data_IF_473059144658
#
_entry.id   IF_473059144658
#
_cell.length_a   1.000
_cell.length_b   1.000
_cell.length_c   1.000
_cell.angle_alpha   90.00
_cell.angle_beta   90.00
_cell.angle_gamma   90.00
#
_symmetry.space_group_name_H-M   'P 1'
#
loop_
_entity.id
_entity.type
_entity.pdbx_description
1 polymer ?
#
# COMPACT_ATOMS: atom_id res chain seq x y z
N UNK A 1 10.68 2.72 17.00
CA UNK A 1 11.93 3.07 16.32
C UNK A 1 12.80 2.97 16.85
N UNK A 2 13.68 3.56 18.08
CA UNK A 2 14.79 3.79 18.38
C UNK A 2 15.32 2.25 19.16
N UNK A 3 14.67 1.07 19.42
CA UNK A 3 14.90 -0.34 19.35
C UNK A 3 15.19 -0.86 18.35
N UNK A 4 14.31 -0.24 17.13
CA UNK A 4 14.45 -1.57 15.77
C UNK A 4 15.74 -1.07 15.24
N UNK A 5 16.23 0.59 15.47
CA UNK A 5 17.41 1.49 14.87
C UNK A 5 18.37 0.92 15.26
N UNK A 6 18.44 0.65 16.82
CA UNK A 6 19.63 -0.62 17.33
C UNK A 6 19.64 -1.77 16.82
N UNK A 7 19.31 -2.11 16.24
CA UNK A 7 19.32 -3.63 15.51
C UNK A 7 20.16 -3.63 14.04
N UNK A 8 19.88 -2.36 13.51
CA UNK A 8 20.33 -2.26 12.23
C UNK A 8 20.59 -0.97 11.44
N UNK A 9 20.91 -1.19 9.97
CA UNK A 9 20.72 -0.08 9.32
C UNK A 9 18.97 -0.14 8.63
N UNK A 10 18.80 1.27 9.23
CA UNK A 10 17.21 1.61 8.47
C UNK A 10 16.89 2.16 7.15
N UNK A 11 17.46 1.83 6.38
CA UNK A 11 17.70 2.72 5.27
C UNK A 11 16.80 1.88 3.89
N UNK A 12 16.74 0.72 4.23
CA UNK A 12 16.41 0.26 3.16
C UNK A 12 15.22 -1.08 4.08
N UNK A 13 14.29 -1.54 3.12
CA UNK A 13 13.10 -2.31 3.83
C UNK A 13 13.47 -4.29 4.47
N UNK A 14 14.44 -4.20 3.33
CA UNK A 14 14.78 -5.69 4.10
C UNK A 14 16.13 -5.39 4.96
N UNK A 15 16.20 -4.35 4.99
CA UNK A 15 17.76 -4.47 6.77
C UNK A 15 16.69 -3.78 7.75
N UNK A 16 15.46 -3.02 7.65
CA UNK A 16 14.64 -2.87 8.81
C UNK A 16 13.56 -4.21 9.01
N UNK A 17 13.43 -5.09 7.90
CA UNK A 17 12.33 -6.06 7.84
C UNK A 17 13.35 -7.73 9.13
N UNK A 18 15.31 -7.48 8.73
CA UNK A 18 15.51 -8.30 9.95
C UNK A 18 16.03 -7.65 11.00
N UNK A 19 16.22 -6.13 10.67
CA UNK A 19 16.14 -5.32 12.19
C UNK A 19 14.81 -5.79 13.23
N UNK A 20 13.57 -6.11 12.93
CA UNK A 20 12.56 -6.13 13.68
C UNK A 20 12.60 -7.81 14.02
N UNK A 21 12.88 -8.65 12.90
CA UNK A 21 13.34 -9.79 13.53
C UNK A 21 13.86 -9.82 14.98
N UNK A 22 15.24 -9.48 14.65
CA UNK A 22 15.84 -9.19 16.02
C UNK A 22 15.20 -8.69 17.21
N UNK A 23 14.85 -7.60 17.29
CA UNK A 23 13.62 -7.00 18.51
C UNK A 23 12.72 -7.94 18.91
N UNK A 24 12.15 -8.80 18.02
CA UNK A 24 11.25 -9.61 17.97
C UNK A 24 11.78 -10.63 19.20
N UNK A 25 12.36 -11.17 18.87
CA UNK A 25 13.12 -12.24 19.26
C UNK A 25 14.12 -11.87 20.73
N UNK A 26 14.12 -10.84 20.71
CA UNK A 26 14.76 -9.93 21.91
C UNK A 26 13.57 -9.85 22.76
N UNK A 27 13.22 -9.34 22.44
CA UNK A 27 11.58 -9.01 23.47
C UNK A 27 11.08 -10.24 23.95
N UNK A 28 11.34 -11.03 22.96
CA UNK A 28 10.20 -12.33 23.58
C UNK A 28 11.25 -13.06 24.57
N UNK A 29 12.48 -13.05 24.41
CA UNK A 29 13.52 -13.16 25.80
C UNK A 29 13.06 -12.57 26.48
N UNK A 30 13.42 -11.57 26.33
CA UNK A 30 13.01 -10.34 27.51
C UNK A 30 11.68 -10.40 28.42
N UNK A 31 10.60 -11.81 28.03
CA UNK A 31 9.30 -11.92 28.50
C UNK A 31 8.57 -10.09 28.36
N UNK A 32 9.18 -9.71 27.52
CA UNK A 32 8.34 -8.16 26.77
C UNK A 32 6.78 -9.04 26.11
N UNK A 33 5.95 -8.17 25.97
CA UNK A 33 4.74 -8.10 25.35
C UNK A 33 5.20 -8.19 23.85
N UNK A 34 4.36 -8.82 22.75
CA UNK A 34 4.02 -8.58 21.53
C UNK A 34 4.32 -7.32 20.81
N UNK A 35 5.18 -6.99 20.21
CA UNK A 35 4.84 -5.49 19.30
C UNK A 35 3.57 -5.74 18.58
N UNK A 36 2.73 -4.13 18.42
CA UNK A 36 1.82 -4.31 17.71
C UNK A 36 1.26 -3.47 16.63
N UNK A 37 1.27 -3.65 15.68
CA UNK A 37 0.97 -3.16 14.21
C UNK A 37 -0.57 -2.88 13.86
N UNK A 38 -0.89 -2.23 13.43
CA UNK A 38 -2.70 -1.36 12.86
C UNK A 38 -2.01 -1.65 11.34
N UNK A 39 -3.36 -1.95 10.96
CA UNK A 39 -3.67 -2.05 9.65
C UNK A 39 -4.96 -1.56 9.15
N UNK A 40 -5.25 -0.89 8.19
CA UNK A 40 -6.97 -1.15 7.65
C UNK A 40 -8.05 -1.50 7.30
N UNK A 41 -7.33 -3.12 7.05
CA UNK A 41 -8.66 -3.72 7.17
C UNK A 41 -8.27 -5.14 6.40
N UNK A 42 -8.63 -6.47 6.46
CA UNK A 42 -7.07 -7.77 6.51
C UNK A 42 -7.34 -7.98 5.32
N UNK A 43 -7.55 -7.62 4.44
CA UNK A 43 -8.01 -7.90 2.56
C UNK A 43 -7.39 -6.43 2.16
N UNK A 44 -6.90 -5.84 2.82
CA UNK A 44 -6.06 -4.56 1.99
C UNK A 44 -4.63 -4.20 1.56
N UNK A 45 -4.29 -3.60 0.65
CA UNK A 45 -3.21 -3.95 0.42
C UNK A 45 -1.74 -3.07 1.06
N UNK A 46 -2.12 -2.20 2.55
CA UNK A 46 -1.55 -1.70 3.83
C UNK A 46 -1.75 -3.17 4.57
N UNK A 47 -1.94 -3.88 4.74
CA UNK A 47 -1.89 -5.41 5.17
C UNK A 47 -1.01 -6.37 4.50
N UNK A 48 -1.37 -6.66 3.11
CA UNK A 48 -0.02 -7.08 2.43
C UNK A 48 1.16 -6.70 2.45
N UNK A 49 1.47 -5.07 1.98
CA UNK A 49 2.82 -4.47 2.35
C UNK A 49 2.95 -5.11 3.72
N UNK A 50 2.88 -4.67 5.04
CA UNK A 50 2.57 -4.91 6.49
C UNK A 50 3.62 -6.36 6.54
N UNK A 51 2.62 -7.12 6.21
CA UNK A 51 2.81 -8.68 6.29
C UNK A 51 3.94 -9.17 5.00
N UNK A 52 4.40 -8.45 4.18
CA UNK A 52 5.49 -9.10 3.28
C UNK A 52 6.97 -8.64 3.78
N UNK A 53 6.81 -7.07 4.44
CA UNK A 53 8.04 -6.32 5.29
C UNK A 53 8.05 -7.20 6.28
N UNK A 54 7.21 -7.64 6.87
CA UNK A 54 7.70 -8.78 8.32
C UNK A 54 8.01 -10.09 7.92
N UNK A 55 7.36 -10.72 6.98
CA UNK A 55 7.78 -11.84 6.32
C UNK A 55 9.10 -12.29 6.01
N UNK A 56 9.62 -11.40 5.16
CA UNK A 56 11.09 -11.25 4.43
C UNK A 56 11.82 -11.10 5.33
N UNK A 57 11.81 -10.41 6.58
CA UNK A 57 12.34 -10.11 7.48
C UNK A 57 12.59 -11.99 8.41
N UNK A 58 11.75 -12.46 8.18
CA UNK A 58 11.66 -13.55 9.33
C UNK A 58 10.75 -13.64 10.17
N UNK A 59 9.70 -12.54 10.24
CA UNK A 59 8.93 -12.65 11.31
C UNK A 59 6.87 -12.99 10.87
N UNK A 60 6.83 -14.10 11.51
CA UNK A 60 5.48 -14.00 11.25
C UNK A 60 4.51 -13.28 12.08
N UNK A 61 3.31 -12.75 10.82
CA UNK A 61 2.79 -11.87 11.25
C UNK A 61 1.77 -12.08 12.11
N UNK A 62 1.23 -13.73 12.00
CA UNK A 62 -0.04 -14.13 12.68
C UNK A 62 0.79 -14.80 14.11
N UNK A 63 1.67 -14.77 14.38
CA UNK A 63 2.68 -15.71 15.51
C UNK A 63 3.36 -14.57 16.25
N UNK A 64 3.92 -14.16 15.55
CA UNK A 64 5.20 -13.35 16.31
C UNK A 64 5.18 -11.70 16.61
N UNK A 65 4.10 -11.33 16.54
CA UNK A 65 3.38 -10.53 16.72
C UNK A 65 1.56 -10.15 16.99
N UNK A 66 1.06 -9.00 17.16
CA UNK A 66 -0.16 -8.86 16.88
C UNK A 66 -0.33 -7.25 16.40
N UNK A 67 -1.55 -7.99 14.83
CA UNK A 67 -1.78 -7.30 13.44
C UNK A 67 -3.15 -6.71 14.27
N UNK A 68 -3.67 -5.49 13.93
CA UNK A 68 -4.89 -4.61 14.64
C UNK A 68 -5.58 -3.97 13.54
N UNK A 69 -6.67 -4.23 12.88
CA UNK A 69 -7.74 -3.53 12.25
C UNK A 69 -8.03 -2.02 13.12
N UNK A 70 -7.58 -0.68 12.67
CA UNK A 70 -7.93 0.61 13.32
C UNK A 70 -8.11 1.23 12.15
N UNK A 71 -9.48 2.43 12.59
CA UNK A 71 -9.37 3.40 11.12
C UNK A 71 -8.28 4.85 11.58
N UNK A 72 -8.14 4.84 10.04
CA UNK A 72 -6.70 5.70 9.89
C UNK A 72 -6.57 6.62 10.90
N UNK A 73 -7.34 7.75 11.37
CA UNK A 73 -6.71 8.81 12.28
C UNK A 73 -6.99 8.22 13.48
N UNK A 74 -7.04 7.39 13.61
CA UNK A 74 -6.82 6.70 15.26
C UNK A 74 -5.92 5.59 15.38
N UNK A 75 -5.30 4.97 14.28
CA UNK A 75 -3.58 4.60 14.38
C UNK A 75 -2.18 5.51 14.92
N UNK A 76 -2.93 7.35 14.47
CA UNK A 76 -2.23 8.18 15.12
C UNK A 76 -2.30 8.49 16.33
N UNK A 77 -3.30 8.66 17.00
CA UNK A 77 -3.70 8.58 18.70
C UNK A 77 -3.30 7.89 18.91
N UNK A 78 -3.02 6.27 18.94
CA UNK A 78 -2.78 5.34 19.54
C UNK A 78 -1.26 4.85 19.47
N UNK A 79 -0.61 5.38 18.28
CA UNK A 79 0.81 5.59 18.41
C UNK A 79 1.26 6.50 19.62
N UNK A 80 0.61 7.66 19.56
CA UNK A 80 0.69 8.78 20.54
C UNK A 80 0.68 8.31 22.24
N UNK A 81 0.14 6.99 21.93
CA UNK A 81 -0.38 6.72 23.39
C UNK A 81 0.21 5.37 23.85
N UNK A 82 1.33 5.23 23.18
CA UNK A 82 2.09 3.65 22.90
C UNK A 82 1.04 2.10 23.27
N UNK A 83 0.23 2.65 22.04
CA UNK A 83 -0.85 1.24 22.02
C UNK A 83 -0.90 1.01 20.73
N UNK A 84 0.09 0.94 19.80
CA UNK A 84 0.74 0.62 18.58
C UNK A 84 1.95 0.93 18.78
N UNK A 85 3.02 0.33 18.26
CA UNK A 85 4.32 0.15 17.62
C UNK A 85 4.57 0.29 16.74
N UNK A 86 3.69 0.16 15.70
CA UNK A 86 3.58 0.67 14.50
C UNK A 86 2.58 1.17 13.76
N UNK A 87 2.22 1.11 12.47
CA UNK A 87 1.41 0.82 11.48
C UNK A 87 1.21 0.98 9.75
N UNK A 88 0.82 0.41 9.02
CA UNK A 88 0.87 0.64 7.77
C UNK A 88 -0.69 1.43 7.00
N UNK A 89 -0.21 2.49 6.37
CA UNK A 89 -2.15 3.17 6.30
C UNK A 89 -1.85 4.38 4.83
N UNK A 90 -2.75 4.49 3.80
CA UNK A 90 -2.62 5.42 3.05
C UNK A 90 -2.42 6.61 3.57
N UNK A 91 -1.90 7.71 2.95
CA UNK A 91 -1.52 9.18 3.08
C UNK A 91 -2.81 9.91 3.16
N UNK A 92 -2.78 10.80 4.32
CA UNK A 92 -1.67 11.28 4.75
C UNK A 92 -1.21 10.88 6.23
N UNK A 93 -1.67 9.96 6.49
CA UNK A 93 -2.03 9.47 8.09
C UNK A 93 -0.36 9.54 8.78
N UNK A 94 0.38 8.95 7.90
CA UNK A 94 1.46 8.80 8.49
C UNK A 94 2.99 9.98 8.38
N UNK A 95 2.09 11.11 7.87
CA UNK A 95 3.08 12.73 7.71
C UNK A 95 2.11 13.08 9.22
N UNK A 96 1.38 12.97 9.00
CA UNK A 96 0.29 13.87 10.25
C UNK A 96 1.03 12.78 11.78
N UNK A 97 1.27 11.66 11.70
CA UNK A 97 2.11 11.12 12.54
C UNK A 97 3.58 11.80 12.64
N UNK A 98 4.11 11.63 12.04
CA UNK A 98 5.45 12.45 11.98
C UNK A 98 5.30 14.18 12.31
N UNK A 99 4.78 14.95 11.73
CA UNK A 99 4.52 16.31 12.14
C UNK A 99 4.00 16.44 13.35
N UNK A 100 2.66 15.87 14.10
CA UNK A 100 3.06 15.79 15.47
C UNK A 100 4.02 15.09 16.75
N UNK A 101 4.72 14.48 15.84
CA UNK A 101 6.24 14.27 16.36
C UNK A 101 5.58 12.76 17.45
N UNK A 102 4.92 12.28 16.79
CA UNK A 102 4.54 10.77 17.67
C UNK A 102 5.17 9.55 16.73
N UNK A 103 5.29 10.03 15.66
CA UNK A 103 6.21 8.59 14.37
C UNK A 103 6.79 9.17 13.71
N UNK A 104 7.57 7.98 12.72
CA UNK A 104 8.69 8.02 11.75
C UNK A 104 8.17 7.61 10.94
N UNK A 105 7.95 7.97 9.36
CA UNK A 105 8.23 7.25 8.33
C UNK A 105 9.54 5.95 7.74
N UNK A 106 8.87 4.90 8.47
CA UNK A 106 10.31 3.92 7.75
C UNK A 106 10.34 3.88 6.25
N UNK A 107 8.97 3.34 6.02
CA UNK A 107 9.34 3.54 3.99
C UNK A 107 8.22 3.55 3.70
N UNK A 108 8.30 3.98 2.51
CA UNK A 108 6.73 4.06 1.53
C UNK A 108 6.49 2.91 1.10
N UNK A 109 5.47 2.84 1.11
CA UNK A 109 4.47 1.79 0.00
C UNK A 109 5.00 1.24 -1.06
N UNK A 110 5.82 2.46 -2.34
CA UNK A 110 6.07 1.79 -3.12
C UNK A 110 7.87 1.49 -3.24
N UNK A 111 8.26 1.95 -1.74
CA UNK A 111 9.98 0.83 -1.56
C UNK A 111 9.55 -0.14 -0.85
N UNK A 112 8.28 -0.71 -0.61
CA UNK A 112 7.69 -2.40 -0.25
C UNK A 112 7.75 -3.05 -1.34
N UNK A 113 6.28 -2.52 -2.40
CA UNK A 113 5.94 -2.71 -3.63
C UNK A 113 6.10 -1.56 -4.67
N UNK A 114 6.89 -1.81 -5.21
CA UNK A 114 6.79 -1.11 -6.71
C UNK A 114 5.87 -1.24 -7.59
N UNK A 115 4.92 -0.01 -7.46
CA UNK A 115 3.11 -0.25 -8.80
C UNK A 115 2.28 -0.92 -8.01
N UNK A 116 2.43 -0.84 -6.70
CA UNK A 116 0.92 -1.55 -5.61
C UNK A 116 -0.35 -1.00 -6.61
N UNK A 117 -1.24 -1.77 -6.42
CA UNK A 117 -2.39 -1.77 -6.85
C UNK A 117 -2.66 -0.85 -5.67
N UNK A 118 -3.80 0.37 -5.67
CA UNK A 118 -4.03 0.47 -3.87
C UNK A 118 -5.56 1.17 -4.16
N UNK A 119 -5.77 2.39 -4.62
CA UNK A 119 -7.35 2.77 -4.95
C UNK A 119 -7.93 2.42 -6.06
N UNK A 120 -9.19 2.01 -6.44
CA UNK A 120 -9.88 1.50 -7.21
C UNK A 120 -11.38 2.32 -7.72
N UNK A 121 -11.46 2.26 -8.69
CA UNK A 121 -13.18 2.76 -8.69
C UNK A 121 -13.96 1.49 -8.81
N UNK A 122 -14.94 0.97 -8.19
CA UNK A 122 -15.38 -0.29 -7.91
C UNK A 122 -16.80 0.03 -8.45
N UNK A 123 -16.95 -0.67 -9.29
CA UNK A 123 -18.62 -0.51 -9.71
C UNK A 123 -19.70 -1.99 -9.47
N UNK A 124 -20.71 -2.35 -9.71
CA UNK A 124 -21.08 -3.34 -9.63
C UNK A 124 -21.29 -4.04 -10.82
N UNK A 125 -20.74 -5.34 -11.27
CA UNK A 125 -21.05 -5.84 -12.78
C UNK A 125 -22.19 -5.45 -13.92
N UNK A 126 -23.01 -5.71 -12.60
CA UNK A 126 -24.61 -5.26 -13.27
C UNK A 126 -24.67 -4.14 -14.09
N UNK A 127 -24.76 -2.91 -12.97
CA UNK A 127 -24.42 -1.66 -13.69
C UNK A 127 -23.60 -1.09 -14.50
N UNK A 128 -22.69 -1.97 -14.72
CA UNK A 128 -21.18 -1.38 -15.46
C UNK A 128 -21.86 -2.04 -17.10
N UNK A 129 -22.33 -3.35 -17.01
CA UNK A 129 -22.75 -3.66 -18.05
C UNK A 129 -24.69 -3.06 -18.53
N UNK A 130 -25.08 -2.70 -17.67
CA UNK A 130 -26.43 -1.83 -18.31
C UNK A 130 -25.95 -0.11 -18.66
N UNK A 131 -25.01 0.12 -18.06
CA UNK A 131 -24.64 1.55 -18.59
C UNK A 131 -23.43 1.93 -18.97
N UNK A 132 -23.36 1.11 -20.12
CA UNK A 132 -21.73 1.44 -20.65
C UNK A 132 -21.38 2.90 -20.86
N UNK A 133 -22.09 3.58 -21.64
CA UNK A 133 -21.87 5.13 -21.97
C UNK A 133 -21.70 5.95 -20.63
N UNK A 134 -22.39 5.69 -19.73
CA UNK A 134 -22.16 6.58 -18.79
C UNK A 134 -20.60 6.08 -17.62
N UNK A 135 -20.30 4.84 -17.64
CA UNK A 135 -19.49 4.54 -17.16
C UNK A 135 -18.49 4.81 -17.99
N UNK A 136 -18.25 4.97 -19.29
CA UNK A 136 -16.99 5.50 -19.92
C UNK A 136 -17.35 7.02 -19.95
N UNK A 137 -17.87 7.58 -19.72
CA UNK A 137 -18.11 9.41 -19.41
C UNK A 137 -17.76 9.13 -18.03
N UNK A 138 -17.87 8.72 -16.93
CA UNK A 138 -17.52 8.54 -15.58
C UNK A 138 -15.66 8.30 -15.45
N UNK A 139 -15.05 7.31 -16.52
CA UNK A 139 -13.46 6.60 -16.69
C UNK A 139 -13.03 8.50 -17.46
N UNK A 140 -13.68 8.78 -18.33
CA UNK A 140 -13.39 9.86 -18.82
C UNK A 140 -12.63 11.26 -17.61
N UNK A 141 -14.26 11.14 -16.92
CA UNK A 141 -13.97 12.07 -15.99
C UNK A 141 -12.75 12.17 -15.05
N UNK A 142 -12.95 10.84 -14.09
CA UNK A 142 -11.85 10.22 -13.62
C UNK A 142 -10.37 10.40 -14.18
N UNK A 143 -10.05 10.33 -14.91
CA UNK A 143 -8.85 10.31 -16.29
C UNK A 143 -8.21 11.80 -16.60
N UNK A 144 -9.24 12.63 -16.38
CA UNK A 144 -9.06 13.94 -16.94
C UNK A 144 -8.88 14.68 -15.12
N UNK A 145 -9.48 14.10 -14.30
CA UNK A 145 -9.58 14.47 -12.67
C UNK A 145 -7.71 14.45 -12.27
N UNK A 146 -7.43 13.50 -12.86
CA UNK A 146 -6.14 12.41 -12.61
C UNK A 146 -5.05 13.16 -13.23
N UNK A 147 -5.46 13.31 -14.43
CA UNK A 147 -4.52 14.37 -14.67
C UNK A 147 -4.28 15.84 -14.57
N UNK A 148 -5.13 16.36 -13.80
CA UNK A 148 -5.22 17.87 -13.73
C UNK A 148 -5.02 18.06 -12.38
N UNK A 149 -4.74 16.72 -11.18
CA UNK A 149 -3.71 16.62 -9.74
C UNK A 149 -2.23 16.53 -10.02
N UNK A 150 -2.00 15.57 -11.01
CA UNK A 150 -0.21 15.86 -11.39
C UNK A 150 0.19 17.16 -12.09
N UNK A 151 -0.85 17.53 -12.44
CA UNK A 151 -0.35 19.05 -13.09
C UNK A 151 0.39 19.95 -11.98
N UNK A 152 1.22 20.38 -11.59
CA UNK A 152 2.45 21.78 -10.87
C UNK A 152 1.64 22.62 -10.35
N UNK A 153 1.11 23.29 -11.61
CA UNK A 153 0.15 24.64 -11.30
C UNK A 153 -0.95 24.34 -10.16
N UNK A 154 -1.77 23.23 -10.32
CA UNK A 154 -3.56 22.89 -9.76
C UNK A 154 -2.51 22.51 -8.37
N UNK A 155 -1.35 21.88 -7.92
CA UNK A 155 -1.36 21.12 -6.86
C UNK A 155 -1.47 22.11 -5.78
N UNK A 156 -1.83 23.84 -5.67
CA UNK A 156 -2.43 24.16 -4.84
C UNK A 156 -3.48 24.35 -4.27
N UNK A 157 -4.53 24.47 -5.72
CA UNK A 157 -5.98 23.99 -5.48
C UNK A 157 -6.19 22.68 -4.73
N UNK A 158 -5.77 21.73 -5.61
CA UNK A 158 -5.90 20.36 -5.30
C UNK A 158 -5.45 20.24 -3.56
N UNK A 159 -4.96 20.69 -3.03
CA UNK A 159 -4.39 20.88 -1.67
C UNK A 159 -4.91 21.40 -0.58
N UNK A 160 -5.76 22.66 -1.49
CA UNK A 160 -6.72 23.38 -0.50
C UNK A 160 -8.31 22.72 -0.32
N UNK A 161 -8.52 22.10 -1.31
CA UNK A 161 -9.99 21.16 -2.01
C UNK A 161 -9.94 20.44 -0.75
N UNK A 162 -8.64 19.10 -0.74
CA UNK A 162 -8.43 18.61 -0.08
C UNK A 162 -8.68 18.00 1.32
N UNK A 163 -8.09 19.51 1.97
CA UNK A 163 -7.68 19.98 3.37
C UNK A 163 -9.18 20.62 3.77
N UNK A 164 -10.13 20.43 3.64
CA UNK A 164 -11.45 20.83 3.95
C UNK A 164 -11.97 19.94 4.85
N UNK A 165 -12.55 20.75 5.95
CA UNK A 165 -13.05 19.26 6.88
C UNK A 165 -13.58 17.92 6.43
N UNK A 166 -14.91 18.21 5.32
CA UNK A 166 -15.74 17.84 4.34
C UNK A 166 -14.99 16.92 3.66
N UNK A 167 -13.51 16.89 3.41
CA UNK A 167 -12.77 15.82 2.43
C UNK A 167 -12.05 15.11 3.31
N UNK A 168 -11.10 15.72 3.50
CA UNK A 168 -9.52 15.10 4.22
C UNK A 168 -9.86 15.56 5.57
N UNK A 169 -9.47 16.97 5.33
CA UNK A 169 -9.82 17.47 6.93
C UNK A 169 -8.35 17.67 7.13
N UNK A 170 -7.05 17.71 6.71
CA UNK A 170 -5.91 18.03 7.38
C UNK A 170 -5.29 19.12 6.38
N UNK A 171 -4.50 19.75 7.49
CA UNK A 171 -3.39 21.07 7.02
C UNK A 171 -2.99 20.46 5.41
N UNK A 172 -3.23 21.74 4.83
CA UNK A 172 -3.04 21.74 3.32
C UNK A 172 -1.48 21.58 2.67
N UNK A 173 -0.64 21.60 3.35
CA UNK A 173 0.93 21.51 3.60
C UNK A 173 1.32 20.14 3.40
N UNK A 174 0.44 19.56 4.62
CA UNK A 174 0.58 18.17 4.71
C UNK A 174 0.44 17.40 2.88
N UNK A 175 -0.88 17.76 2.53
CA UNK A 175 -1.13 17.08 1.36
C UNK A 175 -0.50 17.81 0.47
N UNK A 176 -0.06 18.40 0.04
CA UNK A 176 1.13 19.37 -0.98
C UNK A 176 2.35 18.38 -0.97
N UNK A 177 2.87 17.91 0.35
CA UNK A 177 4.02 17.11 0.68
C UNK A 177 3.68 15.87 -0.25
N UNK A 178 2.50 15.21 0.20
CA UNK A 178 2.13 13.90 -0.29
C UNK A 178 1.71 13.91 -2.03
N UNK A 179 1.46 15.11 -2.33
CA UNK A 179 1.14 14.91 -3.89
C UNK A 179 2.33 14.87 -4.61
N UNK A 180 3.21 15.86 -3.97
CA UNK A 180 4.56 15.61 -4.33
C UNK A 180 5.96 14.61 -4.08
N UNK A 181 5.19 13.85 -3.22
CA UNK A 181 6.16 13.09 -3.06
C UNK A 181 7.38 13.44 -2.18
N UNK A 182 7.18 14.70 -1.54
CA UNK A 182 8.07 15.00 -0.72
C UNK A 182 8.37 15.24 0.49
N UNK A 183 8.55 14.22 1.34
CA UNK A 183 7.83 13.86 3.00
C UNK A 183 8.84 13.64 3.76
N UNK A 184 8.65 14.64 4.68
CA UNK A 184 9.41 14.21 6.31
C UNK A 184 9.10 12.99 6.43
N UNK A 185 9.89 12.19 6.92
CA UNK A 185 10.30 10.88 7.21
C UNK A 185 10.18 10.96 9.21
N UNK A 186 11.02 11.86 9.76
CA UNK A 186 11.40 12.13 11.27
C UNK A 186 12.05 13.27 11.27
N UNK A 187 11.17 13.52 12.44
CA UNK A 187 11.73 15.35 12.81
C UNK A 187 11.85 16.55 11.63
N UNK A 188 13.14 16.76 11.09
CA UNK A 188 13.78 17.77 10.37
C UNK A 188 14.41 16.98 9.04
N UNK A 189 14.43 15.64 9.44
CA UNK A 189 15.09 14.45 7.89
C UNK A 189 13.80 14.66 7.06
N UNK A 190 13.50 14.94 5.75
CA UNK A 190 12.64 14.64 4.74
C UNK A 190 13.50 13.95 3.75
N UNK A 191 12.73 13.16 2.45
CA UNK A 191 12.84 12.31 1.99
C UNK A 191 12.21 12.49 0.36
N UNK A 192 12.59 12.74 -0.72
CA UNK A 192 11.70 12.31 -1.91
C UNK A 192 11.46 11.14 -2.69
N UNK A 193 10.64 10.77 -3.19
CA UNK A 193 10.04 9.46 -4.21
C UNK A 193 9.66 10.21 -5.41
N UNK A 194 9.69 10.36 -6.65
CA UNK A 194 8.88 10.62 -7.63
C UNK A 194 7.87 9.76 -8.02
N UNK A 195 7.66 8.22 -7.15
CA UNK A 195 6.89 7.07 -7.47
C UNK A 195 6.02 7.04 -6.22
N UNK A 196 5.98 7.86 -4.85
CA UNK A 196 5.85 7.78 -3.79
C UNK A 196 3.92 7.95 -3.84
N UNK A 197 3.36 8.71 -4.80
CA UNK A 197 2.07 8.61 -5.55
C UNK A 197 1.84 9.29 -6.77
N UNK A 198 1.04 8.38 -7.78
CA UNK A 198 1.34 8.41 -8.74
C UNK A 198 -0.27 8.62 -9.28
N UNK A 199 -1.21 9.66 -10.11
CA UNK A 199 -2.31 9.32 -10.34
C UNK A 199 -2.63 9.29 -11.67
N UNK A 200 -2.02 10.78 -12.33
CA UNK A 200 -2.32 10.80 -13.71
C UNK A 200 -1.70 10.33 -14.82
N UNK A 201 -0.32 10.02 -14.21
CA UNK A 201 0.54 9.49 -15.57
C UNK A 201 1.51 7.72 -15.08
N UNK A 202 2.48 8.03 -16.03
CA UNK A 202 2.50 6.29 -16.03
C UNK A 202 1.54 5.45 -15.79
N UNK A 203 0.75 5.32 -16.89
CA UNK A 203 -0.45 4.42 -16.82
C UNK A 203 -0.94 3.97 -15.53
N UNK A 204 -1.05 4.88 -14.52
CA UNK A 204 -1.51 4.64 -13.07
C UNK A 204 -3.26 4.65 -12.81
N UNK A 205 -3.99 5.09 -13.65
CA UNK A 205 -5.28 4.70 -14.10
C UNK A 205 -5.91 3.81 -14.64
N UNK A 206 -5.01 3.04 -15.66
CA UNK A 206 -5.31 1.82 -16.11
C UNK A 206 -5.17 1.00 -15.69
N UNK A 207 -6.61 0.05 -15.10
CA UNK A 207 -6.46 -1.14 -14.35
C UNK A 207 -5.51 -2.24 -14.83
N UNK A 208 -4.71 -2.66 -14.13
CA UNK A 208 -3.64 -4.27 -14.66
C UNK A 208 -4.13 -5.48 -14.27
N UNK A 209 -4.64 -6.09 -15.22
CA UNK A 209 -4.79 -7.58 -14.10
C UNK A 209 -3.72 -7.78 -13.39
N UNK A 210 -2.46 -8.23 -14.02
CA UNK A 210 -1.55 -8.89 -12.94
C UNK A 210 -1.31 -8.07 -11.52
N UNK A 211 -2.01 -7.32 -11.20
CA UNK A 211 -1.49 -6.80 -9.87
C UNK A 211 -2.97 -7.25 -9.07
N UNK A 212 -3.74 -7.14 -10.06
CA UNK A 212 -5.07 -8.72 -9.07
C UNK A 212 -4.34 -9.40 -8.72
N UNK A 213 -3.71 -11.04 -9.95
CA UNK A 213 -3.23 -11.55 -9.77
C UNK A 213 -2.29 -11.66 -8.64
N UNK A 214 -1.12 -10.41 -8.57
CA UNK A 214 -0.18 -10.82 -7.39
C UNK A 214 -1.13 -10.23 -6.13
N UNK A 215 -2.18 -9.33 -6.04
CA UNK A 215 -3.15 -9.56 -4.21
C UNK A 215 -3.86 -11.26 -4.20
N UNK A 216 -4.17 -11.38 -5.49
CA UNK A 216 -4.86 -13.37 -5.13
C UNK A 216 -3.47 -13.84 -4.32
N UNK A 217 -2.34 -13.85 -5.07
CA UNK A 217 -1.28 -14.82 -4.36
C UNK A 217 -1.04 -14.16 -3.12
N UNK A 218 -1.15 -13.40 -2.76
CA UNK A 218 -0.79 -12.60 -1.53
C UNK A 218 -2.09 -13.17 -0.50
N UNK A 219 -3.17 -13.64 -0.96
CA UNK A 219 -4.56 -13.80 -0.26
C UNK A 219 -4.28 -15.19 -0.34
N UNK A 220 -3.94 -16.26 -1.31
CA UNK A 220 -3.37 -17.45 -0.85
C UNK A 220 -2.72 -17.37 -0.06
N UNK A 221 -0.96 -16.76 0.31
CA UNK A 221 -0.04 -17.03 0.59
C UNK A 221 -0.56 -16.88 2.54
N UNK A 222 -1.66 -15.89 2.48
CA UNK A 222 -1.99 -15.86 4.06
C UNK A 222 -3.63 -16.80 4.13
N UNK A 223 -3.62 -17.01 3.53
CA UNK A 223 -5.06 -18.19 4.04
C UNK A 223 -6.41 -17.86 4.08
N UNK A 224 -6.51 -16.87 3.10
CA UNK A 224 -7.45 -15.67 3.19
C UNK A 224 -8.25 -15.99 1.44
N UNK A 225 -8.22 -16.93 1.09
CA UNK A 225 -8.84 -17.53 -0.02
C UNK A 225 -7.74 -19.47 -0.87
N UNK A 226 -8.96 -19.76 -1.22
CA UNK A 226 -8.59 -21.06 -1.89
C UNK A 226 -7.74 -20.68 -3.67
N UNK A 227 -7.17 -22.02 -3.94
CA UNK A 227 -6.48 -22.19 -5.23
C UNK A 227 -7.59 -22.98 -5.90
N UNK A 228 -7.66 -22.29 -7.14
CA UNK A 228 -8.08 -22.90 -8.21
C UNK A 228 -8.35 -22.19 -9.46
N UNK A 229 -8.35 -22.94 -10.37
CA UNK A 229 -7.94 -22.27 -11.76
C UNK A 229 -9.51 -21.04 -12.33
N UNK A 230 -10.76 -21.50 -11.74
CA UNK A 230 -11.86 -20.49 -11.68
C UNK A 230 -11.41 -19.55 -10.79
N UNK A 231 -10.81 -19.24 -9.48
CA UNK A 231 -10.99 -18.60 -8.59
C UNK A 231 -9.48 -17.52 -9.18
N UNK A 232 -8.52 -18.01 -9.90
CA UNK A 232 -7.97 -17.27 -10.72
C UNK A 232 -8.18 -16.45 -11.68
N UNK A 233 -8.98 -17.10 -12.67
CA UNK A 233 -9.77 -16.20 -13.63
C UNK A 233 -10.38 -15.26 -13.11
N UNK A 234 -11.42 -15.48 -12.02
CA UNK A 234 -12.14 -14.64 -11.48
C UNK A 234 -11.60 -13.66 -10.99
N UNK A 235 -10.06 -13.85 -10.09
CA UNK A 235 -9.28 -12.62 -9.66
C UNK A 235 -9.19 -11.78 -10.69
N UNK A 236 -8.29 -11.74 -12.35
CA UNK A 236 -7.73 -11.62 -13.11
C UNK A 236 -8.97 -10.42 -13.68
N UNK A 237 -10.60 -11.03 -13.80
CA UNK A 237 -11.36 -10.33 -14.48
C UNK A 237 -12.11 -9.10 -13.29
N UNK A 238 -11.52 -9.21 -12.28
CA UNK A 238 -12.18 -7.77 -11.57
C UNK A 238 -11.77 -6.61 -11.72
N UNK A 239 -10.46 -6.70 -12.27
CA UNK A 239 -10.00 -5.10 -12.76
C UNK A 239 -10.17 -5.42 -14.67
N UNK A 240 -10.67 -4.34 -14.99
CA UNK A 240 -11.34 -4.25 -16.09
C UNK A 240 -10.47 -2.86 -17.16
N UNK A 241 -9.48 -3.67 -17.59
CA UNK A 241 -8.53 -2.76 -18.64
C UNK A 241 -10.01 -2.28 -20.19
N UNK A 242 -10.76 -3.36 -20.44
CA UNK A 242 -11.31 -3.43 -21.51
C UNK A 242 -12.50 -2.68 -21.40
N UNK A 243 -12.83 -2.26 -20.21
CA UNK A 243 -13.87 -0.73 -20.21
C UNK A 243 -12.59 0.77 -19.68
N UNK A 244 -12.12 1.00 -19.70
CA UNK A 244 -10.80 1.42 -19.68
C UNK A 244 -10.30 1.98 -21.16
N UNK A 245 -9.86 0.98 -21.50
CA UNK A 245 -9.63 1.15 -23.33
C UNK A 245 -10.87 1.70 -24.29
N UNK A 246 -11.60 1.14 -23.92
CA UNK A 246 -12.77 1.18 -24.27
C UNK A 246 -13.60 2.97 -24.44
N UNK A 247 -12.98 3.56 -23.01
CA UNK A 247 -13.42 5.12 -23.01
C UNK A 247 -12.28 5.88 -23.19
N UNK A 248 -11.32 5.86 -23.06
CA UNK A 248 -9.89 6.35 -23.07
C UNK A 248 -8.70 5.87 -24.22
N UNK A 249 -8.83 6.32 -24.99
CA UNK A 249 -7.46 6.40 -26.72
C UNK A 249 -5.83 7.16 -25.81
N UNK A 250 -5.50 5.97 -25.44
CA UNK A 250 -4.11 5.88 -24.84
C UNK A 250 -2.93 5.29 -25.15
N UNK A 251 -1.55 5.25 -24.73
CA UNK A 251 -0.41 4.32 -25.10
C UNK A 251 -0.99 3.72 -23.49
N UNK A 252 -0.52 2.18 -24.29
CA UNK A 252 -0.45 1.52 -22.84
C UNK A 252 0.62 1.35 -21.73
N UNK A 253 1.21 1.78 -21.22
CA UNK A 253 2.58 2.17 -20.37
C UNK A 253 2.51 1.01 -19.52
N UNK A 254 2.98 -0.24 -20.01
CA UNK A 254 3.20 -1.19 -19.07
C UNK A 254 4.32 -1.00 -18.08
N UNK A 255 4.24 -0.93 -16.34
CA UNK A 255 5.08 -0.89 -15.96
C UNK A 255 5.53 -2.47 -14.99
N UNK A 256 6.66 -2.31 -14.53
CA UNK A 256 7.26 -3.47 -13.33
C UNK A 256 6.49 -3.64 -12.42
N UNK A 257 5.99 -4.47 -12.08
CA UNK A 257 4.99 -5.16 -10.19
C UNK A 257 6.26 -5.60 -9.79
N UNK A 258 6.79 -5.62 -8.47
CA UNK A 258 7.82 -6.07 -7.86
C UNK A 258 8.10 -5.61 -6.17
N UNK A 259 7.75 -6.58 -5.53
CA UNK A 259 8.50 -6.20 -4.11
C UNK A 259 9.79 -5.87 -3.79
N UNK A 260 10.27 -5.44 -2.89
CA UNK A 260 11.85 -4.88 -2.32
C UNK A 260 12.48 -6.30 -2.26
N UNK A 261 11.92 -7.58 -2.04
CA UNK A 261 12.63 -8.98 -1.45
C UNK A 261 11.66 -10.46 -2.13
N UNK A 262 11.68 -11.53 -1.93
CA UNK A 262 11.46 -12.45 -2.50
C UNK A 262 11.35 -12.92 -3.97
N UNK A 263 10.25 -14.04 -4.22
CA UNK A 263 10.83 -14.24 -5.51
C UNK A 263 9.65 -13.14 -6.73
N UNK A 264 10.27 -12.80 -7.77
CA UNK A 264 9.57 -12.13 -8.83
C UNK A 264 8.30 -13.18 -9.18
N UNK A 265 7.61 -11.81 -9.12
CA UNK A 265 6.03 -12.24 -9.97
C UNK A 265 6.25 -12.12 -11.54
N UNK A 266 6.93 -13.03 -11.89
CA UNK A 266 6.81 -13.05 -13.48
C UNK A 266 6.71 -14.46 -14.48
N UNK A 267 5.24 -14.65 -14.54
CA UNK A 267 4.59 -15.49 -15.80
C UNK A 267 4.54 -16.74 -15.06
N UNK A 268 5.03 -16.85 -13.88
CA UNK A 268 4.87 -18.13 -12.66
C UNK A 268 3.34 -18.86 -12.46
N UNK A 269 3.35 -20.40 -12.13
CA UNK A 269 2.19 -20.28 -11.40
C UNK A 269 2.43 -20.39 -10.10
N UNK A 270 1.05 -20.20 -9.64
CA UNK A 270 0.87 -19.80 -8.06
C UNK A 270 1.74 -20.46 -6.63
N UNK A 271 1.48 -22.04 -7.30
CA UNK A 271 2.51 -22.96 -6.47
C UNK A 271 3.63 -22.57 -6.74
N UNK A 272 4.88 -22.10 -7.40
CA UNK A 272 5.77 -22.28 -7.67
C UNK A 272 6.72 -20.55 -6.85
N UNK A 273 5.34 -19.48 -7.23
CA UNK A 273 5.94 -17.97 -6.13
C UNK A 273 5.38 -18.62 -5.22
N UNK A 274 4.50 -19.08 -4.96
CA UNK A 274 4.34 -19.47 -3.20
C UNK A 274 5.31 -20.36 -2.88
N UNK A 275 5.60 -21.42 -2.88
CA UNK A 275 7.40 -21.81 -2.68
C UNK A 275 8.25 -21.50 -2.28
N UNK A 276 8.12 -20.22 -2.65
CA UNK A 276 9.77 -19.34 -2.67
C UNK A 276 9.45 -18.17 -1.69
N UNK A 277 8.85 -19.01 -0.81
CA UNK A 277 8.70 -18.15 0.54
C UNK A 277 8.65 -18.59 1.71
N UNK A 278 9.71 -17.98 2.87
CA UNK A 278 10.04 -19.11 3.62
C UNK A 278 8.66 -18.95 4.78
N UNK A 279 7.56 -18.34 4.89
CA UNK A 279 6.70 -17.59 5.98
C UNK A 279 5.31 -17.61 4.86
N UNK A 280 4.81 -17.90 4.96
CA UNK A 280 3.11 -17.95 4.67
C UNK A 280 2.76 -20.02 4.21
N UNK A 281 1.27 -19.57 3.31
CA UNK A 281 1.23 -20.91 2.86
C UNK A 281 1.60 -21.50 2.02
N UNK A 282 2.29 -22.56 1.65
CA UNK A 282 2.27 -23.45 0.33
C UNK A 282 1.18 -24.45 -0.29
N UNK A 283 0.88 -24.05 -1.46
CA UNK A 283 -0.16 -24.50 -2.15
C UNK A 283 0.33 -26.26 -2.49
#
# INVERSE_FOLDING_TARGET
YSELAAEGEVAHPAQTARALAKLVARRRAEGREPLTFGMTFPFSMHNYQLRYWMAEGGVDPDEDLRLIVLPPPYMVENLARNQLDGFCVGAPWSSVAVDAGVGVILHFGCEIFACAPEKVLALRESFANDNPDLVAALIRALDRGAAFVDEPQNLGEVSQILSRPEYVGVDAEIIRRVLTGHLRVKARDERSDANYLIIGRDGAMRPDPRQAEWIYAQMLRWWQTRHSPEMADRAKSVLRPDLFDAAIDGPHVQREIGAFAGPSFDDRSYEDYLAGFDIGQRL
#
